data_IF_521405592767
#
_entry.id   IF_521405592767
#
_cell.length_a   1.000
_cell.length_b   1.000
_cell.length_c   1.000
_cell.angle_alpha   90.00
_cell.angle_beta   90.00
_cell.angle_gamma   90.00
#
_symmetry.space_group_name_H-M   'P 1'
#
loop_
_entity.id
_entity.type
_entity.pdbx_description
1 polymer ?
#
# COMPACT_ATOMS: atom_id res chain seq x y z
N UNK A 1 -5.85 12.73 1.14
CA UNK A 1 -6.79 11.85 -0.02
C UNK A 1 -7.16 10.60 0.48
N UNK A 2 -8.59 10.58 -0.49
CA UNK A 2 -9.23 9.52 0.24
C UNK A 2 -8.40 8.06 0.23
N UNK A 3 -8.91 7.25 0.94
CA UNK A 3 -8.34 5.92 0.06
C UNK A 3 -8.94 5.29 -1.03
N UNK A 4 -7.87 4.77 -1.72
CA UNK A 4 -8.63 4.44 -2.86
C UNK A 4 -8.82 2.50 -3.69
N UNK A 5 -10.18 2.59 -3.47
CA UNK A 5 -10.69 1.17 -3.17
C UNK A 5 -11.80 0.11 -4.09
N UNK A 6 -11.21 -0.90 -4.44
CA UNK A 6 -11.78 -1.24 -4.87
C UNK A 6 -12.97 -2.53 -4.61
N UNK A 7 -14.65 -2.37 -4.76
CA UNK A 7 -15.61 -3.06 -4.53
C UNK A 7 -15.85 -4.20 -6.07
N UNK A 8 -15.52 -5.79 -5.76
CA UNK A 8 -16.18 -6.58 -6.46
C UNK A 8 -17.38 -7.37 -6.53
N UNK A 9 -18.59 -6.51 -6.62
CA UNK A 9 -20.17 -6.76 -6.30
C UNK A 9 -21.31 -6.64 -7.17
N UNK A 10 -22.20 -7.22 -7.33
CA UNK A 10 -23.27 -6.76 -7.72
C UNK A 10 -24.08 -6.39 -6.87
N UNK A 11 -24.02 -6.04 -5.60
CA UNK A 11 -24.83 -5.50 -4.73
C UNK A 11 -24.97 -4.27 -4.03
N UNK A 12 -25.63 -3.78 -4.63
CA UNK A 12 -25.73 -1.62 -4.48
C UNK A 12 -26.11 -1.95 -3.03
N UNK A 13 -26.80 -2.78 -2.42
CA UNK A 13 -27.54 -2.04 -0.75
C UNK A 13 -25.91 -2.26 0.01
N UNK A 14 -25.31 -3.24 -0.13
CA UNK A 14 -23.54 -3.46 0.21
C UNK A 14 -23.15 -2.45 0.06
N UNK A 15 -23.04 -1.80 -0.97
CA UNK A 15 -22.49 -0.17 -1.30
C UNK A 15 -22.62 0.58 -1.30
N UNK A 16 -24.05 0.58 -0.47
CA UNK A 16 -24.72 1.94 0.24
C UNK A 16 -24.27 1.90 1.43
N UNK A 17 -24.45 0.39 1.98
CA UNK A 17 -23.86 0.55 3.23
C UNK A 17 -22.50 0.80 3.96
N UNK A 18 -21.70 0.48 3.15
CA UNK A 18 -20.09 0.71 3.01
C UNK A 18 -19.86 2.38 3.02
N UNK A 19 -20.50 2.98 1.45
CA UNK A 19 -20.36 4.67 2.04
C UNK A 19 -20.80 5.03 2.77
N UNK A 20 -22.07 4.72 3.57
CA UNK A 20 -22.63 5.26 5.04
C UNK A 20 -21.68 5.23 5.96
N UNK A 21 -20.85 4.19 5.83
CA UNK A 21 -19.88 4.11 7.16
C UNK A 21 -18.90 4.59 6.88
N UNK A 22 -17.71 4.59 5.69
CA UNK A 22 -16.69 4.98 5.38
C UNK A 22 -16.93 6.42 5.19
N UNK A 23 -17.76 7.23 4.80
CA UNK A 23 -18.14 8.62 4.10
C UNK A 23 -17.18 8.96 3.12
N UNK A 24 -16.06 10.22 3.24
CA UNK A 24 -15.24 10.31 2.85
C UNK A 24 -13.55 10.12 3.06
N UNK A 25 -13.75 9.19 3.63
CA UNK A 25 -12.58 8.67 3.97
C UNK A 25 -11.78 6.96 2.91
N UNK A 26 -12.91 6.90 2.24
CA UNK A 26 -12.38 5.70 1.11
C UNK A 26 -13.40 6.10 -0.14
N UNK A 27 -12.81 5.93 -1.29
CA UNK A 27 -13.49 6.09 -2.11
C UNK A 27 -13.58 4.55 -3.10
N UNK A 28 -14.39 4.37 -3.11
CA UNK A 28 -14.83 3.16 -4.01
C UNK A 28 -15.28 3.01 -5.55
N UNK A 29 -14.54 2.06 -6.24
CA UNK A 29 -14.90 2.16 -7.56
C UNK A 29 -15.52 0.71 -7.58
N UNK A 30 -16.66 0.87 -8.31
CA UNK A 30 -17.50 -0.69 -8.18
C UNK A 30 -17.31 -1.39 -9.72
N UNK A 31 -17.00 -2.94 -9.13
CA UNK A 31 -16.71 -3.73 -10.17
C UNK A 31 -17.18 -4.66 -10.30
N UNK A 32 -18.35 -5.00 -11.48
CA UNK A 32 -19.02 -6.04 -11.72
C UNK A 32 -18.34 -7.51 -11.88
N UNK A 33 -17.59 -7.50 -12.30
CA UNK A 33 -16.58 -8.43 -13.50
C UNK A 33 -14.93 -8.62 -12.30
N UNK A 34 -14.92 -9.67 -11.99
CA UNK A 34 -14.14 -10.49 -11.51
C UNK A 34 -12.71 -10.89 -12.13
N UNK A 35 -12.75 -10.75 -13.54
CA UNK A 35 -11.28 -10.57 -14.38
C UNK A 35 -10.96 -9.52 -14.52
N UNK A 36 -12.07 -8.41 -14.57
CA UNK A 36 -11.18 -6.61 -14.90
C UNK A 36 -11.08 -6.25 -13.38
N UNK A 37 -11.31 -7.15 -12.05
CA UNK A 37 -11.18 -6.54 -11.41
C UNK A 37 -9.68 -7.03 -10.98
N UNK A 38 -9.46 -8.13 -11.34
CA UNK A 38 -7.76 -8.51 -10.89
C UNK A 38 -6.88 -7.97 -12.40
N UNK A 39 -7.60 -7.47 -13.50
CA UNK A 39 -6.78 -6.87 -14.03
C UNK A 39 -6.19 -5.34 -13.72
N UNK A 40 -7.08 -4.57 -13.09
CA UNK A 40 -7.09 -3.30 -12.19
C UNK A 40 -5.67 -3.42 -11.57
N UNK A 41 -6.11 -4.72 -10.62
CA UNK A 41 -5.26 -5.05 -9.10
C UNK A 41 -3.87 -5.38 -9.61
N UNK A 42 -3.70 -5.49 -11.10
CA UNK A 42 -2.35 -6.21 -11.66
C UNK A 42 -1.62 -4.50 -12.13
N UNK A 43 -2.21 -3.74 -12.24
CA UNK A 43 -1.65 -2.88 -13.15
C UNK A 43 -1.89 -1.64 -11.96
N UNK A 44 -2.32 -1.47 -11.26
CA UNK A 44 -1.97 -0.60 -9.88
C UNK A 44 -2.13 -0.86 -8.66
N UNK A 45 -1.81 -0.04 -7.71
CA UNK A 45 -1.86 -0.52 -5.92
C UNK A 45 -3.30 0.33 -5.99
N UNK A 46 -3.74 -0.82 -4.94
CA UNK A 46 -5.37 0.03 -4.41
C UNK A 46 -4.96 -0.16 -2.70
N UNK A 47 -5.84 0.67 -2.04
CA UNK A 47 -5.65 0.61 -0.39
C UNK A 47 -6.17 -0.43 -0.12
N UNK A 48 -7.27 -0.88 -0.33
CA UNK A 48 -8.47 -2.23 -0.41
C UNK A 48 -9.81 -2.55 -1.14
N UNK A 49 -9.82 -3.75 -0.88
CA UNK A 49 -10.58 -5.11 -1.73
C UNK A 49 -12.09 -5.32 -1.03
N UNK A 50 -13.40 -5.23 -1.54
CA UNK A 50 -14.48 -5.57 -1.12
C UNK A 50 -15.02 -6.96 -2.38
N UNK A 51 -14.35 -7.96 -1.92
CA UNK A 51 -14.72 -8.75 -2.87
C UNK A 51 -16.02 -9.62 -2.46
N UNK A 52 -17.11 -9.55 -3.50
CA UNK A 52 -18.04 -11.08 -3.59
C UNK A 52 -17.99 -11.95 -4.18
N UNK A 53 -18.02 -13.14 -3.21
CA UNK A 53 -17.13 -14.27 -3.55
C UNK A 53 -18.34 -15.43 -4.34
N UNK A 54 -19.41 -15.16 -4.11
CA UNK A 54 -20.51 -16.18 -4.89
C UNK A 54 -21.27 -15.14 -5.49
N UNK A 55 -21.95 -13.92 -5.06
CA UNK A 55 -22.85 -13.68 -6.41
C UNK A 55 -22.24 -12.86 -7.49
N UNK A 56 -20.81 -13.03 -7.46
CA UNK A 56 -19.79 -12.20 -8.42
C UNK A 56 -18.84 -13.51 -9.49
N UNK A 57 -19.11 -14.01 -10.94
CA UNK A 57 -18.60 -14.98 -11.29
C UNK A 57 -16.84 -14.92 -10.72
N UNK A 58 -16.14 -16.00 -10.56
CA UNK A 58 -14.76 -15.99 -10.31
C UNK A 58 -14.42 -15.21 -9.40
N UNK A 59 -15.49 -14.68 -8.43
CA UNK A 59 -15.03 -13.58 -6.76
C UNK A 59 -13.95 -14.10 -6.02
N UNK A 60 -14.57 -15.83 -5.73
CA UNK A 60 -13.69 -16.26 -4.99
C UNK A 60 -11.93 -16.69 -5.54
N UNK A 61 -11.86 -17.08 -6.50
CA UNK A 61 -10.49 -16.55 -7.22
C UNK A 61 -9.66 -15.07 -7.44
N UNK A 62 -10.70 -14.23 -7.27
CA UNK A 62 -10.28 -12.95 -7.64
C UNK A 62 -9.68 -12.72 -6.06
N UNK A 63 -9.84 -13.44 -5.15
CA UNK A 63 -9.18 -12.99 -3.85
C UNK A 63 -8.12 -14.05 -3.46
N UNK A 64 -7.57 -14.78 -4.61
CA UNK A 64 -6.55 -15.34 -4.92
C UNK A 64 -5.65 -14.53 -5.51
N UNK A 65 -6.17 -14.35 -7.07
CA UNK A 65 -5.38 -13.55 -7.42
C UNK A 65 -4.94 -12.35 -7.31
N UNK A 66 -5.65 -11.44 -6.72
CA UNK A 66 -5.39 -9.94 -6.17
C UNK A 66 -4.02 -10.30 -5.53
N UNK A 67 -4.17 -11.27 -4.58
CA UNK A 67 -2.99 -11.65 -2.99
C UNK A 67 -1.91 -12.18 -3.52
N UNK A 68 -1.99 -12.65 -5.01
CA UNK A 68 -0.76 -12.97 -5.85
C UNK A 68 -0.53 -12.09 -6.34
N UNK A 69 -0.59 -10.84 -6.88
CA UNK A 69 -0.48 -9.67 -7.20
C UNK A 69 1.01 -8.73 -6.96
N UNK A 70 1.28 -8.41 -8.04
CA UNK A 70 2.93 -7.64 -7.05
C UNK A 70 2.59 -6.48 -6.01
N UNK A 71 1.62 -5.53 -6.85
CA UNK A 71 0.86 -4.11 -6.00
C UNK A 71 -0.01 -4.37 -4.99
N UNK A 72 -0.79 -5.61 -4.61
CA UNK A 72 -2.00 -5.86 -4.06
C UNK A 72 -1.66 -6.93 -3.02
N UNK A 73 -0.17 -7.69 -2.97
CA UNK A 73 -0.21 -8.67 -1.92
C UNK A 73 -0.28 -8.35 0.09
N UNK A 74 -0.35 -7.13 0.17
CA UNK A 74 -0.63 -6.51 1.50
C UNK A 74 -1.55 -6.23 1.67
N UNK A 75 -2.79 -5.69 0.51
CA UNK A 75 -3.53 -4.82 0.27
C UNK A 75 -4.97 -5.73 1.49
N UNK A 76 -5.61 -4.81 2.43
CA UNK A 76 -6.46 -5.20 3.17
C UNK A 76 -7.37 -5.74 2.40
N UNK A 77 -8.09 -7.08 2.28
CA UNK A 77 -9.20 -7.68 1.31
C UNK A 77 -10.29 -8.01 2.43
N UNK A 78 -12.06 -7.52 1.98
CA UNK A 78 -12.96 -7.75 2.73
C UNK A 78 -13.28 -8.95 2.06
N UNK A 79 -13.58 -10.21 2.25
CA UNK A 79 -14.81 -10.92 1.32
C UNK A 79 -16.24 -10.98 1.74
N UNK A 80 -17.11 -10.87 0.80
CA UNK A 80 -18.56 -11.61 1.32
C UNK A 80 -18.84 -13.00 0.72
N UNK A 81 -19.39 -13.58 1.42
CA UNK A 81 -20.27 -15.01 1.00
C UNK A 81 -21.28 -15.08 1.11
N UNK A 82 -21.95 -15.99 0.47
CA UNK A 82 -23.22 -16.42 0.43
C UNK A 82 -23.89 -17.59 0.71
N UNK A 83 -22.73 -18.57 0.99
CA UNK A 83 -23.09 -19.88 1.39
C UNK A 83 -22.25 -20.86 0.63
N UNK A 84 -21.53 -20.62 -1.05
CA UNK A 84 -21.37 -21.36 -2.01
C UNK A 84 -19.86 -21.19 -1.28
N UNK A 85 -19.00 -20.53 -0.78
CA UNK A 85 -17.92 -19.56 -0.29
C UNK A 85 -18.03 -20.01 1.46
N UNK A 86 -17.41 -20.44 2.09
CA UNK A 86 -17.76 -20.71 3.65
C UNK A 86 -16.72 -19.72 4.16
N UNK A 87 -16.87 -18.56 5.01
CA UNK A 87 -16.26 -17.83 5.70
C UNK A 87 -14.54 -18.53 5.58
N UNK A 88 -14.41 -19.36 6.16
CA UNK A 88 -13.03 -19.96 6.24
C UNK A 88 -12.17 -20.73 5.15
N UNK A 89 -12.84 -20.55 4.19
CA UNK A 89 -12.33 -21.06 2.84
C UNK A 89 -12.02 -19.26 2.07
N UNK A 90 -12.78 -18.37 2.24
CA UNK A 90 -12.65 -17.16 1.83
C UNK A 90 -11.07 -16.41 2.03
N UNK A 91 -11.15 -16.54 4.29
CA UNK A 91 -9.40 -16.82 4.61
C UNK A 91 -8.49 -17.60 4.12
N UNK A 92 -8.72 -18.67 3.73
CA UNK A 92 -7.37 -19.47 3.49
C UNK A 92 -7.34 -19.00 2.02
N UNK A 93 -8.40 -18.07 1.06
CA UNK A 93 -8.03 -17.58 -0.43
C UNK A 93 -6.65 -16.47 -0.05
N UNK A 94 -7.04 -15.86 1.20
CA UNK A 94 -6.14 -14.60 1.58
C UNK A 94 -7.21 -13.43 1.84
N UNK A 95 -8.64 -13.90 2.37
CA UNK A 95 -9.17 -12.70 2.56
C UNK A 95 -8.09 -12.26 4.33
N UNK A 96 -8.71 -10.80 4.42
CA UNK A 96 -8.47 -10.51 5.49
C UNK A 96 -9.58 -10.23 6.83
N UNK A 97 -10.31 -10.59 6.56
CA UNK A 97 -11.89 -10.81 6.81
C UNK A 97 -12.67 -10.87 5.96
N UNK A 98 -14.13 -12.18 6.46
CA UNK A 98 -15.17 -12.34 5.29
C UNK A 98 -16.38 -12.25 6.57
N UNK A 99 -17.05 -11.79 5.45
CA UNK A 99 -18.77 -11.27 6.50
C UNK A 99 -19.54 -12.10 5.65
N UNK A 100 -20.92 -13.06 5.93
CA UNK A 100 -21.88 -13.49 5.56
C UNK A 100 -23.19 -12.91 5.58
N UNK A 101 -23.26 -13.29 4.12
CA UNK A 101 -24.87 -12.17 3.99
C UNK A 101 -25.84 -13.46 4.49
N UNK A 102 -26.90 -12.87 5.09
CA UNK A 102 -27.24 -11.06 5.05
C UNK A 102 -26.06 -10.52 6.16
N UNK A 103 -25.84 -9.59 5.18
CA UNK A 103 -24.44 -8.37 6.26
C UNK A 103 -25.46 -7.49 7.43
N UNK A 104 -25.46 -7.54 8.62
CA UNK A 104 -25.93 -6.64 9.27
C UNK A 104 -24.93 -5.42 9.56
N UNK A 105 -25.15 -4.12 9.64
CA UNK A 105 -24.53 -3.09 9.37
C UNK A 105 -23.56 -2.62 10.40
N UNK A 106 -23.90 -3.45 11.98
CA UNK A 106 -23.25 -3.24 13.10
C UNK A 106 -21.67 -4.11 12.59
N UNK A 107 -22.07 -5.32 12.41
CA UNK A 107 -21.16 -6.21 11.67
C UNK A 107 -19.87 -6.02 10.55
N UNK A 108 -20.32 -4.91 9.40
CA UNK A 108 -20.10 -4.36 8.58
C UNK A 108 -18.98 -3.51 8.92
N UNK A 109 -19.67 -2.05 10.00
CA UNK A 109 -18.84 -1.62 10.76
C UNK A 109 -17.91 -1.46 11.42
N UNK A 110 -17.95 -2.81 12.24
CA UNK A 110 -16.40 -3.58 12.93
C UNK A 110 -15.62 -3.87 12.50
N UNK A 111 -15.76 -4.50 11.05
CA UNK A 111 -14.90 -4.95 10.06
C UNK A 111 -14.24 -3.42 9.61
N UNK A 112 -14.98 -2.98 9.18
CA UNK A 112 -14.86 -1.84 8.57
C UNK A 112 -13.74 -0.53 9.58
N UNK A 113 -14.14 -0.54 11.06
CA UNK A 113 -13.26 0.05 11.91
C UNK A 113 -12.08 -0.78 12.13
N UNK A 114 -11.64 -2.04 11.98
CA UNK A 114 -10.28 -2.70 12.27
C UNK A 114 -9.79 -2.67 10.46
N UNK A 115 -10.27 -2.51 9.70
CA UNK A 115 -9.40 -2.64 7.94
C UNK A 115 -9.38 -1.46 8.15
N UNK A 116 -9.95 0.10 8.15
CA UNK A 116 -9.61 1.20 7.20
C UNK A 116 -8.08 1.68 8.04
N UNK A 117 -7.91 1.40 9.57
CA UNK A 117 -6.27 1.47 9.88
C UNK A 117 -4.94 0.86 9.07
N UNK A 118 -5.48 -0.49 8.61
CA UNK A 118 -4.61 -1.06 7.50
C UNK A 118 -4.61 -0.64 6.57
N UNK A 119 -5.69 -0.08 5.61
CA UNK A 119 -5.47 0.77 4.56
C UNK A 119 -5.08 1.63 4.30
N UNK A 120 -5.26 2.60 5.64
CA UNK A 120 -4.64 3.85 5.80
C UNK A 120 -2.71 3.52 5.65
N UNK A 121 -2.63 2.40 6.44
CA UNK A 121 -0.82 1.68 6.49
C UNK A 121 -0.38 1.48 5.20
N UNK A 122 -1.07 0.80 4.90
CA UNK A 122 -0.89 0.28 3.50
C UNK A 122 -0.64 1.34 1.98
N UNK A 123 -1.87 2.23 2.34
CA UNK A 123 -1.51 3.73 1.71
C UNK A 123 -0.44 4.47 1.60
N UNK A 124 0.22 4.54 3.46
CA UNK A 124 1.06 5.97 3.17
C UNK A 124 2.66 4.32 2.91
N UNK A 125 2.35 3.42 2.95
CA UNK A 125 3.74 2.82 2.63
C UNK A 125 3.96 2.62 0.56
N UNK A 126 2.55 2.79 0.07
CA UNK A 126 2.84 2.77 -1.37
C UNK A 126 2.74 4.14 -1.68
N UNK A 127 2.14 5.13 -1.42
CA UNK A 127 2.23 6.26 -1.53
C UNK A 127 3.33 6.96 -1.56
N UNK A 128 4.41 7.59 -2.51
CA UNK A 128 4.99 8.64 -3.64
C UNK A 128 4.77 9.35 -3.51
N UNK A 129 5.64 10.75 -2.16
CA UNK A 129 5.53 12.31 -2.35
C UNK A 129 7.08 12.12 -3.35
N UNK A 130 6.66 12.91 -4.88
CA UNK A 130 7.67 13.47 -5.63
C UNK A 130 8.68 14.52 -5.15
N UNK A 131 9.93 14.68 -4.69
CA UNK A 131 10.99 15.33 -4.14
C UNK A 131 11.84 15.37 -4.73
N UNK A 132 12.36 16.67 -4.77
CA UNK A 132 13.69 16.80 -5.49
C UNK A 132 14.69 17.44 -4.42
N UNK A 133 15.30 16.03 -3.26
CA UNK A 133 16.05 16.61 -2.17
C UNK A 133 17.43 15.96 -2.67
N UNK A 134 18.73 16.34 -2.01
CA UNK A 134 19.86 15.37 -1.95
C UNK A 134 19.84 14.47 -0.98
N UNK A 135 20.42 13.39 -2.04
CA UNK A 135 20.44 12.30 -0.62
C UNK A 135 21.87 11.90 -0.57
N UNK A 136 22.34 11.29 0.22
CA UNK A 136 23.79 10.64 0.70
C UNK A 136 23.49 9.37 0.70
N UNK A 137 24.35 8.49 -0.11
CA UNK A 137 24.05 7.21 0.21
C UNK A 137 25.66 6.42 0.23
N UNK A 138 25.78 5.94 1.34
CA UNK A 138 26.91 5.43 2.15
C UNK A 138 27.61 3.67 1.64
N UNK A 139 28.18 3.49 1.43
CA UNK A 139 28.56 1.64 0.72
C UNK A 139 28.75 1.25 2.71
N UNK A 140 29.41 -0.18 2.06
CA UNK A 140 29.93 -0.80 3.20
C UNK A 140 31.44 -0.70 3.85
N UNK A 141 31.65 0.20 2.76
CA UNK A 141 33.51 1.00 2.73
C UNK A 141 33.70 2.42 3.24
N UNK A 142 31.88 3.19 3.66
CA UNK A 142 31.99 4.77 4.21
C UNK A 142 32.46 5.25 2.84
N UNK A 143 32.40 4.86 2.03
CA UNK A 143 32.25 5.59 0.63
C UNK A 143 30.81 6.28 0.47
N UNK A 144 30.49 7.57 -0.33
CA UNK A 144 29.81 8.32 0.18
C UNK A 144 29.17 8.72 -1.37
N UNK A 145 27.83 8.83 -1.68
CA UNK A 145 27.71 9.02 -3.22
C UNK A 145 26.27 10.16 -3.07
N UNK A 146 26.48 11.13 -3.31
CA UNK A 146 25.47 12.36 -3.36
C UNK A 146 24.50 12.02 -4.67
N UNK A 147 22.89 12.21 -5.07
CA UNK A 147 22.30 11.65 -5.71
C UNK A 147 21.32 12.73 -5.36
N UNK A 148 19.83 12.97 -6.52
CA UNK A 148 19.00 13.44 -6.21
C UNK A 148 17.52 12.62 -6.17
N UNK A 149 17.07 12.85 -5.14
CA UNK A 149 15.86 11.95 -4.65
C UNK A 149 14.93 12.20 -5.74
N UNK A 150 14.26 11.22 -6.10
CA UNK A 150 12.90 11.39 -7.14
C UNK A 150 11.76 11.55 -6.49
N UNK A 151 11.30 10.56 -5.25
CA UNK A 151 10.19 10.48 -4.45
C UNK A 151 10.63 9.36 -3.78
N UNK A 152 9.91 9.88 -2.66
CA UNK A 152 9.75 8.97 -1.29
C UNK A 152 8.20 8.59 -0.71
N UNK A 153 8.35 7.35 0.16
CA UNK A 153 7.72 6.95 1.28
C UNK A 153 8.40 6.59 2.44
N UNK A 154 6.95 6.30 3.45
CA UNK A 154 7.55 5.67 4.64
C UNK A 154 8.53 4.43 4.49
N UNK A 155 8.63 3.64 3.40
CA UNK A 155 9.29 2.10 3.57
C UNK A 155 10.40 2.34 2.65
N UNK A 156 10.52 3.67 1.85
CA UNK A 156 11.37 3.38 0.65
C UNK A 156 11.73 5.17 -0.12
N UNK A 157 12.57 5.12 -0.72
CA UNK A 157 12.67 6.25 -1.49
C UNK A 157 13.36 5.94 -3.19
N UNK A 158 13.42 6.89 -4.33
CA UNK A 158 14.12 6.45 -5.51
C UNK A 158 14.34 7.80 -5.98
N UNK A 159 15.92 7.57 -6.83
CA UNK A 159 16.66 8.61 -6.71
C UNK A 159 17.15 8.05 -8.17
N UNK A 160 17.95 9.71 -8.93
CA UNK A 160 18.39 9.82 -10.13
C UNK A 160 19.61 8.52 -10.05
N UNK A 161 19.78 7.79 -11.04
CA UNK A 161 20.62 6.40 -11.33
C UNK A 161 21.96 7.47 -10.85
N UNK A 162 22.79 6.78 -10.05
CA UNK A 162 24.68 7.07 -10.07
C UNK A 162 25.10 5.70 -10.64
N UNK A 163 26.77 5.68 -11.08
CA UNK A 163 26.95 4.96 -11.13
C UNK A 163 27.18 3.93 -10.06
N UNK A 164 26.46 3.04 -10.19
CA UNK A 164 26.31 2.39 -9.05
C UNK A 164 27.23 0.83 -8.97
N UNK A 165 28.41 0.60 -9.61
CA UNK A 165 29.14 -0.43 -9.99
C UNK A 165 29.85 -0.54 -8.40
N UNK A 166 29.57 0.81 -7.82
CA UNK A 166 30.32 0.33 -6.12
C UNK A 166 29.32 0.30 -4.99
N UNK A 167 28.01 0.13 -5.32
CA UNK A 167 27.02 0.12 -4.80
C UNK A 167 26.38 -1.38 -4.60
N UNK A 168 26.75 -2.43 -3.48
CA UNK A 168 26.30 -3.54 -3.51
C UNK A 168 25.71 -3.62 -2.47
N UNK A 169 24.08 -3.78 -2.55
CA UNK A 169 23.23 -4.70 -1.78
C UNK A 169 22.98 -3.68 -0.81
N UNK A 170 23.41 -3.69 0.57
CA UNK A 170 23.02 -2.85 1.78
C UNK A 170 23.73 -1.63 1.96
N UNK A 171 22.84 -0.44 2.15
CA UNK A 171 23.45 1.29 1.83
C UNK A 171 22.85 1.85 3.37
N UNK A 172 23.57 2.96 3.48
CA UNK A 172 22.81 3.72 5.05
C UNK A 172 22.33 4.80 3.92
N UNK A 173 21.37 5.59 4.05
CA UNK A 173 20.98 6.54 2.99
C UNK A 173 20.67 7.42 4.46
N UNK A 174 20.72 8.80 3.58
CA UNK A 174 20.71 10.09 4.56
C UNK A 174 20.59 11.28 3.53
N UNK A 175 19.53 11.74 4.22
CA UNK A 175 19.21 12.72 4.04
C UNK A 175 18.44 14.06 5.44
N UNK A 176 18.61 15.40 4.62
CA UNK A 176 17.32 16.55 5.64
C UNK A 176 16.52 16.63 5.38
N UNK A 177 15.54 16.59 6.11
CA UNK A 177 13.99 16.41 6.60
C UNK A 177 13.66 17.86 6.03
N UNK A 178 13.21 18.45 5.50
CA UNK A 178 12.61 19.57 5.34
C UNK A 178 11.74 20.31 6.47
N UNK A 179 11.68 21.15 6.73
CA UNK A 179 10.91 21.75 8.12
C UNK A 179 11.67 21.28 9.61
N UNK A 180 12.67 20.45 9.20
CA UNK A 180 13.32 19.69 10.83
C UNK A 180 15.11 19.92 10.38
N UNK A 181 15.54 21.02 9.82
CA UNK A 181 17.07 21.18 9.40
C UNK A 181 17.99 20.27 10.41
N UNK A 182 17.54 20.79 11.50
CA UNK A 182 18.65 19.66 12.47
C UNK A 182 18.29 18.46 12.50
N UNK A 183 17.60 17.68 11.72
CA UNK A 183 17.03 16.30 11.52
C UNK A 183 17.63 15.60 10.56
N UNK A 184 18.62 14.91 10.47
CA UNK A 184 19.34 14.07 9.59
C UNK A 184 18.17 13.16 9.53
N UNK A 185 17.68 12.51 8.21
CA UNK A 185 16.83 11.21 8.07
C UNK A 185 18.06 10.40 8.24
N UNK A 186 18.24 9.16 8.79
CA UNK A 186 18.95 8.09 8.82
C UNK A 186 18.56 6.57 8.78
N UNK A 187 18.72 5.52 7.18
CA UNK A 187 18.14 4.38 7.79
C UNK A 187 19.27 3.07 7.06
N UNK A 188 19.21 2.11 7.80
CA UNK A 188 19.59 1.16 6.64
C UNK A 188 18.93 0.62 5.40
N UNK A 189 19.39 0.33 4.37
CA UNK A 189 18.43 -0.12 3.31
C UNK A 189 19.22 -1.09 1.90
N UNK A 190 18.28 -1.33 1.52
CA UNK A 190 18.86 -1.95 0.13
C UNK A 190 18.48 -1.66 -0.95
N UNK A 191 19.00 -1.52 -2.13
CA UNK A 191 18.66 -1.28 -3.34
C UNK A 191 17.95 -2.24 -3.90
N UNK A 192 16.83 -1.71 -4.07
CA UNK A 192 15.49 -3.02 -4.29
C UNK A 192 15.49 -3.16 -5.73
N UNK A 193 15.36 -2.17 -6.62
CA UNK A 193 15.75 -2.09 -8.24
C UNK A 193 16.74 -1.07 -8.67
N UNK A 194 16.78 -1.06 -10.19
CA UNK A 194 17.99 -0.14 -10.40
C UNK A 194 16.94 -0.22 -12.20
N UNK A 195 17.03 0.88 -12.50
CA UNK A 195 17.00 0.67 -14.45
C UNK A 195 17.51 2.00 -14.89
N UNK A 196 18.04 2.76 -16.46
CA UNK A 196 18.43 3.31 -17.03
C UNK A 196 18.70 4.72 -16.38
N UNK A 197 18.01 5.02 -15.22
CA UNK A 197 17.63 6.55 -15.16
C UNK A 197 17.74 6.52 -13.56
N UNK A 198 17.52 5.61 -12.98
CA UNK A 198 16.90 6.21 -11.52
C UNK A 198 17.43 4.10 -10.80
N UNK A 199 17.49 4.68 -9.31
CA UNK A 199 17.32 3.88 -8.49
C UNK A 199 16.46 3.08 -7.42
N UNK A 200 15.78 2.91 -7.16
CA UNK A 200 14.88 2.01 -5.74
C UNK A 200 15.81 1.93 -5.08
N UNK A 201 15.15 2.28 -3.72
CA UNK A 201 16.14 1.83 -2.59
C UNK A 201 14.97 1.33 -1.16
N UNK A 202 14.93 0.60 -0.54
CA UNK A 202 13.91 0.14 0.51
C UNK A 202 14.64 0.43 1.67
N UNK A 203 14.29 1.27 3.10
CA UNK A 203 14.41 0.97 4.12
C UNK A 203 14.35 -0.57 4.78
N UNK A 204 15.69 -0.91 5.90
CA UNK A 204 15.69 -2.14 6.45
C UNK A 204 15.47 -1.90 7.66
N UNK A 205 15.77 -0.60 8.13
CA UNK A 205 15.96 -0.52 9.61
C UNK A 205 15.68 1.08 9.63
N UNK A 206 15.06 1.68 10.11
CA UNK A 206 14.80 2.92 10.41
C UNK A 206 14.87 3.02 12.08
N UNK A 207 15.62 4.50 12.52
CA UNK A 207 15.11 4.25 14.15
C UNK A 207 13.98 5.31 14.14
N UNK A 208 12.90 5.06 15.52
CA UNK A 208 11.67 5.46 15.72
C UNK A 208 11.88 6.93 15.53
N UNK A 209 12.23 7.74 16.14
CA UNK A 209 12.75 9.49 15.63
C UNK A 209 12.36 9.73 14.53
N UNK A 210 13.43 8.97 13.35
CA UNK A 210 13.81 9.16 12.53
C UNK A 210 12.34 8.62 11.52
N UNK A 211 11.57 7.71 11.73
CA UNK A 211 10.54 7.23 11.39
C UNK A 211 9.59 8.28 11.28
N UNK A 212 9.00 8.61 13.19
CA UNK A 212 8.31 9.50 12.96
C UNK A 212 8.72 11.09 12.48
N UNK A 213 9.88 11.42 12.22
CA UNK A 213 9.99 12.86 11.34
C UNK A 213 9.45 12.80 10.32
N UNK A 214 9.73 11.11 9.46
CA UNK A 214 9.80 11.29 8.25
C UNK A 214 7.83 11.44 7.88
N UNK A 215 7.29 10.41 8.71
CA UNK A 215 6.23 10.33 8.25
C UNK A 215 5.24 12.08 8.56
N UNK A 216 5.62 12.61 9.80
CA UNK A 216 5.27 14.17 9.70
C UNK A 216 5.38 15.13 8.46
N UNK A 217 6.58 14.70 8.29
CA UNK A 217 7.11 15.49 7.14
C UNK A 217 6.31 14.83 5.60
N UNK A 218 6.32 14.18 5.20
CA UNK A 218 5.37 13.14 4.02
C UNK A 218 3.73 13.66 4.60
N UNK A 219 3.39 13.47 5.89
CA UNK A 219 1.88 14.22 5.83
C UNK A 219 1.92 15.44 5.31
N UNK A 220 2.83 16.45 6.01
CA UNK A 220 2.61 17.50 5.29
C UNK A 220 2.63 17.88 3.38
N UNK A 221 3.21 16.84 2.96
CA UNK A 221 3.44 17.03 1.44
C UNK A 221 1.70 16.37 0.90
N UNK A 222 1.07 15.55 1.86
CA UNK A 222 -0.38 15.24 1.33
C UNK A 222 -1.55 16.21 1.79
N UNK A 223 -1.39 16.66 2.26
CA UNK A 223 -2.46 18.13 2.94
C UNK A 223 -2.46 19.28 1.67
#
# INVERSE_FOLDING_TARGET
MPLECLAVTCDLALMSMIRSDVGDQAAFEICQDAARAVELATRRHLDGFVIDCDDVPGGADAVTRVRQSRSNKQTPIIAVVSGATSVGRALELGANFALSKPIEQSRLRGVLDLTIPKMEREHRRYFRCEVALPVRLLNHSDQSFTTKMKNVSEDGLATRLIDATSLDGVVIVEFVIPGAPNHTFRAKAEIAWTDSSAMGVRFLHVQKESADALRDWLDTLRA
#
